data_IF_589118309479
#
_entry.id   IF_589118309479
#
_cell.length_a   1.000
_cell.length_b   1.000
_cell.length_c   1.000
_cell.angle_alpha   90.00
_cell.angle_beta   90.00
_cell.angle_gamma   90.00
#
_symmetry.space_group_name_H-M   'P 1'
#
loop_
_entity.id
_entity.type
_entity.pdbx_description
1 polymer ?
#
# COMPACT_ATOMS: atom_id res chain seq x y z
N UNK A 1 1.87 -10.36 -2.33
CA UNK A 1 3.39 -11.04 -2.37
C UNK A 1 3.58 -10.18 -1.49
N UNK A 2 4.59 -9.24 -1.62
CA UNK A 2 5.34 -8.57 -1.20
C UNK A 2 5.47 -8.42 0.62
N UNK A 3 3.88 -7.55 0.45
CA UNK A 3 3.82 -6.45 1.72
C UNK A 3 3.91 -7.92 2.58
N UNK A 4 2.97 -8.94 2.37
CA UNK A 4 2.28 -9.99 3.62
C UNK A 4 2.40 -11.20 3.11
N UNK A 5 3.74 -11.61 2.57
CA UNK A 5 3.82 -12.98 1.92
C UNK A 5 2.64 -13.78 1.14
N UNK A 6 1.67 -13.26 0.55
CA UNK A 6 0.69 -14.16 -0.19
C UNK A 6 0.63 -13.31 -1.26
N UNK A 7 -0.12 -14.17 -1.96
CA UNK A 7 -0.78 -13.74 -3.12
C UNK A 7 -2.75 -13.63 -3.00
N UNK A 8 -3.01 -12.77 -3.45
CA UNK A 8 -4.46 -12.16 -3.88
C UNK A 8 -5.03 -13.59 -4.86
N UNK A 9 -6.45 -14.03 -4.35
CA UNK A 9 -6.98 -14.30 -5.01
C UNK A 9 -7.71 -14.12 -6.45
N UNK A 10 -7.16 -15.03 -7.28
CA UNK A 10 -7.31 -14.31 -8.53
C UNK A 10 -9.16 -14.26 -9.44
N UNK A 11 -9.49 -15.31 -8.69
CA UNK A 11 -11.21 -15.44 -9.00
C UNK A 11 -11.60 -14.66 -8.58
N UNK A 12 -11.73 -14.01 -7.27
CA UNK A 12 -12.22 -12.46 -6.84
C UNK A 12 -12.09 -11.16 -7.91
N UNK A 13 -10.27 -11.13 -7.93
CA UNK A 13 -10.01 -10.16 -8.98
C UNK A 13 -10.44 -9.65 -9.89
N UNK A 14 -10.78 -10.95 -10.83
CA UNK A 14 -11.34 -10.79 -11.87
C UNK A 14 -12.86 -10.36 -11.86
N UNK A 15 -13.84 -10.95 -10.92
CA UNK A 15 -15.02 -10.53 -10.71
C UNK A 15 -14.91 -9.12 -10.34
N UNK A 16 -13.96 -8.82 -9.38
CA UNK A 16 -14.01 -7.01 -9.33
C UNK A 16 -13.44 -5.91 -10.51
N UNK A 17 -12.55 -7.02 -11.29
CA UNK A 17 -12.35 -5.76 -11.93
C UNK A 17 -13.07 -5.88 -13.63
N UNK A 18 -14.10 -7.13 -13.67
CA UNK A 18 -14.74 -7.00 -14.34
C UNK A 18 -16.43 -6.18 -14.64
N UNK A 19 -16.66 -6.15 -12.58
CA UNK A 19 -17.35 -5.06 -12.63
C UNK A 19 -17.25 -3.54 -12.40
N UNK A 20 -15.95 -3.43 -12.00
CA UNK A 20 -15.43 -1.65 -12.17
C UNK A 20 -15.45 -1.63 -13.69
N UNK A 21 -14.57 -2.41 -14.59
CA UNK A 21 -14.63 -1.74 -15.81
C UNK A 21 -16.15 -1.62 -16.78
N UNK A 22 -17.21 -2.53 -16.18
CA UNK A 22 -18.64 -2.36 -17.22
C UNK A 22 -19.11 -1.12 -16.33
N UNK A 23 -18.82 -0.82 -15.02
CA UNK A 23 -19.93 -0.05 -14.36
C UNK A 23 -18.92 0.81 -14.32
N UNK A 24 -17.85 1.41 -14.54
CA UNK A 24 -16.91 2.91 -15.15
C UNK A 24 -17.88 2.73 -16.69
N UNK A 25 -17.98 2.42 -17.29
CA UNK A 25 -18.69 2.57 -18.20
C UNK A 25 -19.75 2.93 -18.71
N UNK A 26 -21.07 1.98 -18.13
CA UNK A 26 -22.44 2.00 -17.54
C UNK A 26 -22.52 3.56 -16.82
N UNK A 27 -22.03 3.67 -15.87
CA UNK A 27 -22.24 5.15 -14.71
C UNK A 27 -21.76 6.57 -15.78
N UNK A 28 -20.40 6.26 -16.35
CA UNK A 28 -20.16 7.52 -16.65
C UNK A 28 -20.43 8.07 -18.67
N UNK A 29 -20.70 6.87 -19.08
CA UNK A 29 -20.87 7.28 -20.33
C UNK A 29 -22.20 8.23 -20.60
N UNK A 30 -23.32 7.76 -19.82
CA UNK A 30 -24.44 8.49 -19.82
C UNK A 30 -24.45 9.90 -19.46
N UNK A 31 -23.72 10.47 -18.64
CA UNK A 31 -23.50 11.54 -18.17
C UNK A 31 -22.34 12.23 -18.76
N UNK A 32 -21.42 11.77 -19.51
CA UNK A 32 -21.16 12.62 -20.95
C UNK A 32 -22.49 13.03 -21.81
N UNK A 33 -23.17 12.20 -22.33
CA UNK A 33 -24.23 12.49 -22.96
C UNK A 33 -25.32 13.53 -22.12
N UNK A 34 -25.71 13.48 -21.30
CA UNK A 34 -26.24 14.30 -20.21
C UNK A 34 -25.62 15.90 -20.22
N UNK A 35 -24.18 15.75 -20.27
CA UNK A 35 -23.23 16.78 -20.56
C UNK A 35 -23.46 17.82 -21.33
N UNK A 36 -23.78 17.20 -22.73
CA UNK A 36 -24.24 17.60 -23.91
C UNK A 36 -25.37 17.67 -24.52
N UNK A 37 -26.26 17.55 -23.63
CA UNK A 37 -27.26 17.62 -23.64
C UNK A 37 -27.81 19.08 -22.55
N UNK A 38 -26.66 19.84 -22.42
CA UNK A 38 -26.45 21.02 -21.52
C UNK A 38 -27.17 20.66 -20.08
N UNK A 39 -27.10 19.42 -19.01
CA UNK A 39 -27.59 19.32 -17.88
C UNK A 39 -26.22 19.91 -17.26
N UNK A 40 -26.16 20.68 -16.42
CA UNK A 40 -25.21 21.37 -15.35
C UNK A 40 -24.85 20.70 -14.20
N UNK A 41 -23.61 21.25 -13.35
CA UNK A 41 -23.25 19.79 -12.54
C UNK A 41 -23.81 20.86 -11.31
N UNK A 42 -23.91 19.67 -9.96
CA UNK A 42 -24.42 19.86 -9.27
C UNK A 42 -26.38 20.24 -8.63
N UNK A 43 -26.90 20.27 -9.39
CA UNK A 43 -28.36 20.29 -9.35
C UNK A 43 -28.75 19.15 -8.83
N UNK A 44 -30.07 19.43 -7.63
CA UNK A 44 -30.62 18.00 -7.09
C UNK A 44 -31.25 17.59 -7.31
N UNK A 45 -32.30 18.45 -8.36
CA UNK A 45 -33.73 18.34 -9.08
C UNK A 45 -33.63 17.98 -10.54
N UNK A 46 -34.12 17.33 -11.34
CA UNK A 46 -34.33 17.59 -12.83
C UNK A 46 -35.94 17.53 -12.71
N UNK A 47 -36.70 18.86 -13.74
CA UNK A 47 -38.27 18.48 -14.23
C UNK A 47 -38.68 17.96 -15.33
N UNK A 48 -37.04 17.94 -16.35
CA UNK A 48 -37.53 17.38 -17.34
C UNK A 48 -37.38 15.51 -17.56
N UNK A 49 -38.35 15.22 -17.67
CA UNK A 49 -38.64 13.09 -17.34
C UNK A 49 -37.57 12.86 -18.68
N UNK A 50 -37.21 13.28 -19.61
CA UNK A 50 -36.30 12.96 -21.03
C UNK A 50 -34.79 12.38 -20.50
N UNK A 51 -34.27 13.16 -19.34
CA UNK A 51 -33.26 13.08 -18.59
C UNK A 51 -33.07 11.71 -17.84
N UNK A 52 -34.47 11.61 -16.87
CA UNK A 52 -34.58 10.23 -16.00
C UNK A 52 -33.67 8.57 -16.65
N UNK A 53 -33.92 8.67 -17.76
CA UNK A 53 -33.27 7.54 -18.59
C UNK A 53 -31.53 7.19 -18.01
N UNK A 54 -31.26 8.72 -18.27
CA UNK A 54 -29.95 8.44 -18.50
C UNK A 54 -28.96 8.43 -16.94
N UNK A 55 -30.08 9.25 -15.91
CA UNK A 55 -29.62 8.70 -14.64
C UNK A 55 -29.91 7.35 -13.94
N UNK A 56 -30.94 6.44 -14.56
CA UNK A 56 -31.36 4.97 -14.54
C UNK A 56 -30.15 4.52 -14.53
N UNK A 57 -29.65 4.36 -15.92
CA UNK A 57 -28.97 4.09 -16.68
C UNK A 57 -27.24 3.86 -15.95
N UNK A 58 -27.21 5.38 -15.24
CA UNK A 58 -26.05 6.00 -14.01
C UNK A 58 -25.89 5.24 -13.11
N UNK A 59 -27.45 5.06 -12.93
CA UNK A 59 -27.44 4.11 -11.19
C UNK A 59 -27.20 3.13 -11.22
N UNK A 60 -27.51 2.14 -12.51
CA UNK A 60 -27.41 0.89 -12.38
C UNK A 60 -25.85 0.61 -12.71
N UNK A 61 -24.95 1.39 -13.44
CA UNK A 61 -23.75 1.88 -13.37
C UNK A 61 -23.21 1.64 -11.78
N UNK A 62 -23.30 2.66 -11.50
CA UNK A 62 -22.79 2.46 -9.74
C UNK A 62 -23.21 1.50 -8.86
N UNK A 63 -24.33 0.83 -9.29
CA UNK A 63 -24.45 -0.40 -8.13
C UNK A 63 -23.78 -1.64 -8.68
N UNK A 64 -23.24 -1.38 -10.21
CA UNK A 64 -22.23 -2.84 -10.87
C UNK A 64 -20.92 -2.08 -10.02
N UNK A 65 -20.31 -0.99 -10.04
CA UNK A 65 -19.14 -0.42 -9.11
C UNK A 65 -19.52 -1.05 -7.69
N UNK A 66 -20.78 -1.31 -6.91
CA UNK A 66 -20.76 -1.57 -5.56
C UNK A 66 -20.40 -2.97 -5.36
N UNK A 67 -20.93 -3.88 -6.76
CA UNK A 67 -20.79 -5.11 -6.49
C UNK A 67 -19.45 -5.28 -6.93
N UNK A 68 -18.18 -4.76 -7.70
CA UNK A 68 -16.80 -4.61 -7.42
C UNK A 68 -16.19 -4.18 -6.43
N UNK A 69 -16.78 -3.43 -5.57
CA UNK A 69 -15.90 -2.99 -3.99
C UNK A 69 -16.45 -4.31 -3.36
N UNK A 70 -17.33 -4.72 -3.41
CA UNK A 70 -18.24 -6.01 -2.21
C UNK A 70 -16.73 -7.25 -2.67
N UNK A 71 -16.70 -7.55 -4.31
CA UNK A 71 -15.67 -8.74 -4.73
C UNK A 71 -14.46 -8.50 -4.21
N UNK A 72 -13.96 -7.10 -4.15
CA UNK A 72 -13.06 -7.24 -3.74
C UNK A 72 -12.67 -7.09 -2.41
N UNK A 73 -13.73 -6.48 -1.76
CA UNK A 73 -13.47 -7.20 -0.06
C UNK A 73 -13.76 -8.74 0.55
N UNK A 74 -14.37 -9.22 -0.35
CA UNK A 74 -14.50 -10.64 -0.62
C UNK A 74 -13.16 -11.40 -0.77
N UNK A 75 -12.40 -10.77 -1.58
CA UNK A 75 -10.93 -11.40 -2.03
C UNK A 75 -10.26 -11.29 -1.42
N UNK A 76 -10.00 -9.76 -0.77
CA UNK A 76 -9.53 -9.81 0.88
C UNK A 76 -9.38 -10.53 1.99
N UNK A 77 -10.62 -11.24 2.20
CA UNK A 77 -11.23 -11.21 3.30
C UNK A 77 -10.90 -13.49 2.85
N UNK A 78 -11.18 -13.96 1.80
CA UNK A 78 -10.70 -15.49 0.76
C UNK A 78 -9.23 -15.27 0.98
N UNK A 79 -8.69 -14.24 0.59
CA UNK A 79 -6.97 -14.20 0.55
C UNK A 79 -6.31 -14.53 1.68
N UNK A 80 -7.04 -14.20 2.79
CA UNK A 80 -6.21 -13.90 4.19
C UNK A 80 -6.67 -15.44 4.77
N UNK A 81 -7.82 -16.02 4.49
CA UNK A 81 -8.27 -17.16 4.91
C UNK A 81 -7.61 -18.19 4.53
N UNK A 82 -7.20 -18.14 2.74
CA UNK A 82 -6.51 -19.16 2.41
C UNK A 82 -4.94 -19.17 2.10
N UNK A 83 -4.21 -18.21 2.92
CA UNK A 83 -2.74 -17.44 2.99
C UNK A 83 -1.72 -18.47 2.99
N UNK A 84 -2.05 -19.38 3.31
CA UNK A 84 -0.67 -20.44 3.75
C UNK A 84 -1.29 -21.27 2.02
N UNK A 85 -2.34 -21.66 1.90
CA UNK A 85 -1.63 -22.44 0.43
C UNK A 85 -1.77 -21.08 -1.24
N UNK A 86 -1.69 -19.68 -0.73
CA UNK A 86 -1.64 -18.45 -1.73
C UNK A 86 -0.10 -18.28 -1.33
N UNK A 87 0.79 -18.41 -0.41
CA UNK A 87 1.94 -18.29 0.17
C UNK A 87 3.18 -17.97 -0.93
N UNK A 88 3.84 -16.77 -1.22
CA UNK A 88 5.00 -16.72 -2.13
C UNK A 88 6.52 -17.77 -1.29
N UNK A 89 6.62 -18.33 -1.66
CA UNK A 89 7.85 -19.01 -1.39
C UNK A 89 9.34 -18.47 -1.95
N UNK A 90 9.65 -17.72 -2.53
CA UNK A 90 10.57 -17.60 -3.33
C UNK A 90 10.95 -15.34 -3.18
N UNK A 91 9.76 -14.76 -3.12
CA UNK A 91 9.73 -13.55 -3.33
C UNK A 91 9.73 -12.87 -5.16
N UNK A 92 9.61 -13.59 -5.71
CA UNK A 92 9.58 -13.41 -6.91
C UNK A 92 8.13 -14.54 -7.63
N UNK A 93 7.05 -13.80 -7.27
CA UNK A 93 5.90 -14.40 -8.00
C UNK A 93 5.06 -14.04 -9.27
N UNK A 94 6.15 -13.51 -9.72
CA UNK A 94 5.86 -12.81 -10.80
C UNK A 94 6.95 -12.80 -11.82
N UNK A 95 8.20 -13.10 -11.50
CA UNK A 95 9.28 -13.38 -12.70
C UNK A 95 9.62 -11.71 -12.98
N UNK A 96 9.41 -11.07 -11.87
CA UNK A 96 9.78 -9.30 -11.86
C UNK A 96 10.92 -8.61 -11.98
N UNK A 97 11.19 -7.83 -12.87
CA UNK A 97 12.32 -7.14 -13.03
C UNK A 97 13.28 -6.39 -12.12
N UNK A 98 12.51 -5.89 -11.03
CA UNK A 98 13.05 -4.18 -10.30
C UNK A 98 13.29 -5.28 -9.22
N UNK A 99 14.35 -4.22 -8.07
CA UNK A 99 14.88 -4.97 -6.77
C UNK A 99 14.06 -5.37 -5.65
N UNK A 100 12.74 -5.05 -5.62
CA UNK A 100 11.97 -5.47 -4.66
C UNK A 100 11.28 -6.99 -4.69
N UNK A 101 11.68 -7.55 -5.88
CA UNK A 101 11.43 -9.21 -6.17
C UNK A 101 12.70 -9.29 -6.27
N UNK A 102 14.03 -9.13 -5.35
CA UNK A 102 14.78 -10.01 -5.07
C UNK A 102 15.24 -10.22 -3.49
N UNK A 103 14.46 -9.55 -2.68
CA UNK A 103 13.99 -10.09 -1.26
C UNK A 103 12.79 -10.67 -0.70
N UNK A 104 12.91 -11.37 0.42
CA UNK A 104 11.89 -12.17 0.79
C UNK A 104 10.71 -11.63 0.67
N UNK A 105 9.42 -12.69 0.72
CA UNK A 105 8.01 -11.92 1.08
C UNK A 105 7.67 -12.36 2.12
N UNK A 106 7.45 -12.00 3.23
CA UNK A 106 7.82 -10.60 3.05
C UNK A 106 9.44 -10.17 3.48
N UNK A 107 9.38 -8.98 3.22
CA UNK A 107 10.71 -8.46 3.20
C UNK A 107 11.41 -8.25 4.39
N UNK A 108 12.84 -8.49 4.99
CA UNK A 108 13.27 -8.14 6.58
C UNK A 108 12.98 -6.67 6.73
N UNK A 109 12.54 -5.90 8.07
CA UNK A 109 13.00 -4.86 8.60
C UNK A 109 14.22 -3.99 8.20
N UNK A 110 15.44 -4.77 7.05
CA UNK A 110 16.33 -4.02 6.70
C UNK A 110 16.54 -4.10 5.44
N UNK A 111 15.46 -4.69 4.59
CA UNK A 111 15.23 -4.69 2.92
C UNK A 111 16.40 -5.73 2.60
N UNK A 112 17.72 -4.98 2.21
CA UNK A 112 18.85 -5.71 1.73
C UNK A 112 19.80 -5.64 3.13
N UNK A 113 20.26 -6.98 3.20
CA UNK A 113 21.73 -7.38 4.11
C UNK A 113 22.97 -6.37 3.62
N UNK A 114 23.17 -6.39 1.76
CA UNK A 114 23.94 -5.65 1.44
C UNK A 114 23.54 -4.70 0.64
N UNK A 115 23.82 -3.86 0.37
CA UNK A 115 23.41 -2.70 -0.68
C UNK A 115 23.46 -3.64 -2.17
N UNK A 116 22.62 -3.34 -2.91
CA UNK A 116 22.65 -3.94 -4.33
C UNK A 116 23.75 -3.37 -5.42
N UNK A 117 24.30 -3.45 -5.94
CA UNK A 117 25.37 -2.57 -6.98
C UNK A 117 24.77 -3.06 -8.37
N UNK A 118 24.27 -2.07 -8.98
CA UNK A 118 23.37 -1.99 -9.84
C UNK A 118 23.91 -1.59 -11.19
N UNK A 119 24.12 -2.40 -12.68
CA UNK A 119 24.35 -2.20 -13.83
C UNK A 119 24.07 -1.29 -14.71
N UNK A 120 22.69 -1.93 -14.61
CA UNK A 120 21.33 -1.21 -15.53
C UNK A 120 19.84 -1.01 -15.41
N UNK A 121 18.98 -0.97 -15.80
CA UNK A 121 17.91 -0.11 -15.20
C UNK A 121 16.93 -1.17 -14.81
N UNK A 122 17.08 -2.58 -15.33
CA UNK A 122 15.96 -3.41 -14.57
C UNK A 122 17.43 -3.90 -14.04
N UNK A 123 17.66 -4.05 -12.46
CA UNK A 123 18.63 -4.11 -11.87
C UNK A 123 18.55 -6.18 -12.12
N UNK A 124 16.89 -6.41 -11.17
CA UNK A 124 17.10 -7.87 -10.73
C UNK A 124 16.60 -8.31 -12.16
N UNK A 125 16.10 -8.26 -13.48
CA UNK A 125 16.65 -8.74 -14.59
C UNK A 125 18.07 -8.93 -14.83
N UNK A 126 18.53 -7.99 -15.13
CA UNK A 126 20.39 -8.72 -15.57
C UNK A 126 20.67 -9.58 -14.56
N UNK A 127 20.62 -9.28 -13.10
CA UNK A 127 20.79 -10.11 -12.07
C UNK A 127 20.80 -11.50 -12.15
N UNK A 128 19.66 -11.43 -12.87
CA UNK A 128 19.15 -12.78 -13.12
C UNK A 128 19.63 -13.75 -14.44
N UNK A 129 19.84 -12.72 -15.51
CA UNK A 129 20.38 -13.51 -16.51
C UNK A 129 22.20 -13.57 -16.14
N UNK A 130 22.40 -12.88 -15.41
CA UNK A 130 24.00 -12.81 -15.48
C UNK A 130 24.43 -14.38 -13.93
N UNK A 131 22.96 -14.80 -13.46
CA UNK A 131 23.33 -15.73 -12.65
C UNK A 131 23.85 -15.26 -11.45
N UNK A 132 23.57 -14.17 -10.84
CA UNK A 132 24.06 -12.94 -10.06
C UNK A 132 23.82 -13.98 -8.46
N UNK A 133 25.06 -14.72 -8.00
CA UNK A 133 24.78 -15.38 -6.27
C UNK A 133 24.69 -14.29 -5.31
N UNK A 134 23.47 -14.63 -4.57
CA UNK A 134 23.76 -14.20 -3.11
C UNK A 134 24.34 -14.56 -2.40
N UNK A 135 25.01 -13.57 -1.38
CA UNK A 135 25.89 -13.00 -0.22
C UNK A 135 25.44 -14.36 0.57
N UNK A 136 26.56 -15.34 1.22
CA UNK A 136 25.70 -16.15 1.90
C UNK A 136 26.67 -15.48 3.43
N UNK A 137 27.02 -14.87 3.39
CA UNK A 137 28.10 -14.57 5.27
C UNK A 137 29.11 -13.16 4.74
N UNK A 138 29.71 -12.32 5.83
CA UNK A 138 29.89 -11.58 6.05
C UNK A 138 29.13 -10.21 6.22
N UNK A 139 27.97 -10.48 6.92
CA UNK A 139 26.81 -9.71 7.37
C UNK A 139 27.56 -9.37 8.62
N UNK A 140 27.01 -7.56 8.68
CA UNK A 140 27.52 -6.38 9.73
C UNK A 140 26.41 -6.37 10.64
N UNK A 141 26.52 -5.46 11.38
CA UNK A 141 25.54 -5.18 12.27
C UNK A 141 24.72 -3.45 11.71
N UNK A 142 23.36 -3.64 11.35
CA UNK A 142 22.62 -3.01 10.46
C UNK A 142 22.30 -2.17 11.10
N UNK A 143 22.35 -0.45 11.22
CA UNK A 143 21.62 0.45 12.27
C UNK A 143 20.06 0.79 11.80
N UNK A 144 20.07 1.02 12.42
CA UNK A 144 17.96 1.38 11.86
C UNK A 144 17.44 1.90 12.94
N UNK A 145 16.43 2.67 12.48
CA UNK A 145 15.67 4.00 13.02
C UNK A 145 14.75 3.37 14.26
N UNK A 146 14.61 3.71 15.29
CA UNK A 146 13.70 3.32 16.34
C UNK A 146 12.18 3.83 15.90
N UNK A 147 11.02 3.09 16.10
CA UNK A 147 9.91 3.67 16.33
C UNK A 147 9.40 4.78 17.12
N UNK A 148 8.51 6.03 16.84
CA UNK A 148 8.47 7.04 17.70
C UNK A 148 6.92 7.00 17.82
N UNK A 149 6.38 7.46 18.81
CA UNK A 149 5.21 8.07 18.92
C UNK A 149 4.90 9.61 18.37
N UNK A 150 5.71 10.24 18.42
CA UNK A 150 6.15 11.67 18.16
C UNK A 150 5.34 12.36 17.07
N UNK A 151 5.26 11.69 16.07
CA UNK A 151 4.10 11.85 14.78
C UNK A 151 2.49 11.73 15.39
N UNK A 152 2.47 10.46 15.91
CA UNK A 152 1.25 10.43 16.22
C UNK A 152 0.50 11.98 17.44
N UNK A 153 1.29 12.23 18.27
CA UNK A 153 1.15 13.03 19.29
C UNK A 153 1.24 14.81 18.49
N UNK A 154 2.14 15.10 17.86
CA UNK A 154 1.56 16.19 17.06
C UNK A 154 1.05 16.05 15.78
N UNK A 155 0.47 15.14 15.47
CA UNK A 155 -0.96 15.22 14.52
C UNK A 155 -2.15 15.23 15.32
N UNK A 156 -2.08 14.97 16.50
CA UNK A 156 -3.11 15.13 17.43
C UNK A 156 -3.27 16.52 18.02
N UNK A 157 -2.09 17.06 18.19
CA UNK A 157 -2.37 18.73 18.65
C UNK A 157 -2.79 19.38 17.18
N UNK A 158 -2.44 18.81 16.35
CA UNK A 158 -1.97 19.78 14.92
C UNK A 158 -3.74 19.41 14.93
N UNK A 159 -4.39 18.41 14.96
CA UNK A 159 -6.19 18.31 14.70
C UNK A 159 -7.13 19.07 15.46
N UNK A 160 -6.67 19.69 16.59
CA UNK A 160 -7.18 20.03 17.69
C UNK A 160 -6.87 21.84 17.87
N UNK A 161 -5.36 21.76 16.81
CA UNK A 161 -5.24 23.42 16.26
C UNK A 161 -6.53 23.60 15.06
N UNK A 162 -6.32 22.96 14.43
CA UNK A 162 -7.49 22.87 13.01
C UNK A 162 -8.84 23.01 13.17
N UNK A 163 -9.64 21.80 14.24
CA UNK A 163 -10.82 21.87 14.80
C UNK A 163 -11.18 23.40 15.57
N UNK A 164 -10.16 24.01 16.49
CA UNK A 164 -10.16 25.22 17.25
C UNK A 164 -10.35 26.60 15.74
N UNK A 165 -9.23 26.47 15.15
CA UNK A 165 -9.65 27.29 13.61
C UNK A 165 -10.90 27.53 12.73
N UNK A 166 -11.44 25.95 12.95
CA UNK A 166 -12.46 25.60 12.37
C UNK A 166 -13.99 26.27 12.80
N UNK A 167 -13.72 25.82 14.46
CA UNK A 167 -15.14 26.68 15.37
C UNK A 167 -14.84 28.16 15.86
N UNK A 168 -13.71 28.38 15.44
CA UNK A 168 -13.06 30.14 16.07
C UNK A 168 -13.03 29.83 17.73
N UNK A 169 -12.85 28.57 17.84
CA UNK A 169 -12.62 28.44 19.05
C UNK A 169 -10.65 28.84 19.81
N UNK A 170 -10.53 29.99 19.80
CA UNK A 170 -9.21 31.02 19.57
C UNK A 170 -8.32 30.09 20.83
N UNK A 171 -8.81 30.18 22.38
CA UNK A 171 -7.88 29.23 23.13
C UNK A 171 -7.80 27.84 22.74
N UNK A 172 -8.30 27.11 21.97
CA UNK A 172 -8.24 25.84 21.64
C UNK A 172 -7.39 25.50 20.65
N UNK A 173 -7.31 26.48 19.57
CA UNK A 173 -6.58 27.21 18.50
C UNK A 173 -5.11 27.00 19.01
N UNK A 174 -5.28 28.07 20.07
CA UNK A 174 -3.91 28.52 20.76
C UNK A 174 -3.10 27.33 21.65
N UNK A 175 -3.62 26.38 21.99
CA UNK A 175 -3.33 25.30 22.80
C UNK A 175 -3.11 24.16 21.98
N UNK A 176 -3.60 24.22 20.62
CA UNK A 176 -3.22 23.06 20.17
C UNK A 176 -1.67 23.42 19.40
N UNK A 177 -1.36 24.57 18.80
CA UNK A 177 -0.47 24.81 17.96
C UNK A 177 0.52 25.24 19.35
N UNK A 178 0.24 25.68 20.70
CA UNK A 178 1.27 25.35 21.46
C UNK A 178 1.54 23.70 21.61
N UNK A 179 0.70 22.95 21.41
CA UNK A 179 1.11 21.77 21.96
C UNK A 179 2.19 21.05 20.86
N UNK A 180 1.74 21.52 19.20
CA UNK A 180 2.40 21.01 17.98
C UNK A 180 4.06 21.82 18.58
N UNK A 181 4.20 23.16 18.64
CA UNK A 181 5.41 23.91 19.20
C UNK A 181 6.06 22.78 20.52
N UNK A 182 5.93 22.85 21.80
CA UNK A 182 6.39 22.38 22.57
C UNK A 182 6.71 20.49 22.24
N UNK A 183 5.80 19.73 21.54
CA UNK A 183 5.65 18.35 21.71
C UNK A 183 7.07 18.14 20.37
N UNK A 184 7.17 18.80 18.87
CA UNK A 184 8.73 19.18 18.01
C UNK A 184 9.56 19.49 18.99
N UNK A 185 9.46 20.65 20.22
CA UNK A 185 10.76 21.10 21.03
C UNK A 185 11.29 19.63 22.10
N UNK A 186 10.29 19.37 22.36
CA UNK A 186 10.76 17.80 23.22
C UNK A 186 11.36 16.55 22.86
N UNK A 187 10.40 16.09 20.99
CA UNK A 187 11.44 15.21 20.19
C UNK A 187 12.58 15.49 19.81
N UNK A 188 12.60 16.87 19.31
CA UNK A 188 14.13 17.25 19.12
C UNK A 188 15.38 17.22 19.99
N UNK A 189 15.45 17.12 20.98
CA UNK A 189 15.93 16.55 22.61
C UNK A 189 15.89 15.30 22.43
N UNK A 190 14.90 14.24 21.49
CA UNK A 190 15.48 12.94 22.29
C UNK A 190 16.13 12.46 21.31
N UNK A 191 17.60 12.07 22.03
CA UNK A 191 18.93 11.43 21.14
C UNK A 191 19.34 9.93 21.49
N UNK A 192 17.97 9.32 21.98
CA UNK A 192 17.97 7.68 21.17
C UNK A 192 17.12 6.94 20.61
N UNK A 193 17.56 7.55 19.50
CA UNK A 193 16.64 7.17 17.97
C UNK A 193 17.08 6.01 17.24
N UNK A 194 18.24 5.47 17.55
CA UNK A 194 18.77 4.59 16.64
C UNK A 194 18.99 2.88 17.92
N UNK A 195 18.79 2.25 16.78
CA UNK A 195 19.47 0.81 17.44
C UNK A 195 20.11 0.14 16.26
N UNK A 196 21.18 -1.05 16.24
CA UNK A 196 21.59 -1.96 16.18
C UNK A 196 21.28 -3.38 15.45
N UNK A 197 20.60 -4.22 14.69
CA UNK A 197 20.39 -5.23 14.67
C UNK A 197 21.43 -6.37 14.14
N UNK A 198 21.91 -6.80 14.80
CA UNK A 198 23.18 -7.65 15.68
C UNK A 198 23.02 -8.97 13.94
N UNK A 199 24.53 -8.75 13.65
CA UNK A 199 25.03 -9.35 12.39
C UNK A 199 24.66 -10.89 12.84
N UNK A 200 24.29 -11.56 13.97
CA UNK A 200 23.81 -12.52 14.28
C UNK A 200 22.25 -13.14 13.79
N UNK A 201 21.68 -11.83 14.28
CA UNK A 201 19.96 -11.74 13.76
C UNK A 201 20.29 -11.88 11.92
N UNK A 202 21.14 -11.12 11.70
CA UNK A 202 20.52 -10.60 10.01
C UNK A 202 20.91 -12.34 9.92
N UNK A 203 22.18 -12.88 9.85
CA UNK A 203 22.47 -14.56 9.55
C UNK A 203 21.62 -15.55 9.66
N UNK A 204 20.80 -15.25 10.78
CA UNK A 204 19.82 -16.28 11.27
C UNK A 204 18.58 -16.01 10.16
N UNK A 205 18.50 -14.77 9.80
CA UNK A 205 17.28 -14.37 9.07
C UNK A 205 17.46 -14.81 7.48
N UNK A 206 18.70 -15.01 6.63
CA UNK A 206 19.34 -14.78 5.49
C UNK A 206 18.65 -15.84 5.05
N UNK A 207 19.68 -16.85 6.55
CA UNK A 207 19.63 -18.52 6.21
C UNK A 207 18.25 -19.06 5.99
N UNK A 208 17.31 -18.71 7.16
CA UNK A 208 15.83 -19.33 6.84
C UNK A 208 15.61 -18.96 5.63
N UNK A 209 15.58 -18.03 4.82
CA UNK A 209 15.31 -17.56 3.60
C UNK A 209 15.68 -18.29 2.59
N UNK A 210 16.94 -18.76 2.93
CA UNK A 210 18.16 -19.58 2.05
C UNK A 210 17.72 -20.85 2.12
N UNK A 211 17.25 -21.18 3.10
CA UNK A 211 16.34 -22.77 3.18
C UNK A 211 15.35 -22.73 2.53
N UNK A 212 13.86 -21.30 2.61
CA UNK A 212 13.38 -21.45 2.23
C UNK A 212 13.01 -21.46 0.94
N UNK A 213 14.24 -20.67 0.23
CA UNK A 213 14.66 -20.71 -1.45
C UNK A 213 14.91 -22.43 -1.70
N UNK A 214 15.44 -22.87 -1.12
CA UNK A 214 16.06 -24.00 -1.48
C UNK A 214 14.79 -25.47 -1.37
N UNK A 215 13.81 -25.25 -0.20
CA UNK A 215 12.99 -25.73 -0.39
C UNK A 215 12.06 -25.51 -1.90
N UNK A 216 12.35 -24.70 -2.32
CA UNK A 216 10.95 -23.75 -3.30
C UNK A 216 11.52 -24.36 -4.56
N UNK A 217 13.23 -24.66 -4.88
CA UNK A 217 13.47 -25.33 -6.18
C UNK A 217 14.19 -23.91 -6.64
N UNK A 218 14.56 -23.27 -6.05
CA UNK A 218 14.50 -21.53 -6.77
C UNK A 218 15.89 -20.77 -6.41
N UNK A 219 16.92 -22.22 -6.37
CA UNK A 219 18.46 -21.84 -6.05
C UNK A 219 19.16 -21.57 -7.36
#
# INVERSE_FOLDING_TARGET
PQAMGFRLDPCWGKVSFGCWVVGFWVAFAPIYILGLMGVTRRLRVFDDPSLQIWFIIAGLGAALIAVGILAMLIQFGVSILRRDQLRDLTGDPWGGRTLEWATSSPPPAYNFAFTPIVHDLDAWYDMKNRQAVRPTGGYRDIHMPKNTGAGLIIAAFSATCACGLTWYMWWLASLGLLGVIAATIIHSFNYDRDFYIPAAEVTATEEAYGRQLAAAGAA
#
